data_IF_755713211244
#
_entry.id   IF_755713211244
#
_cell.length_a   1.000
_cell.length_b   1.000
_cell.length_c   1.000
_cell.angle_alpha   90.00
_cell.angle_beta   90.00
_cell.angle_gamma   90.00
#
_symmetry.space_group_name_H-M   'P 1'
#
loop_
_entity.id
_entity.type
_entity.pdbx_description
1 polymer ?
#
# COMPACT_ATOMS: atom_id res chain seq x y z
N UNK A 1 -31.15 2.25 7.05
CA UNK A 1 -30.99 3.07 6.53
C UNK A 1 -29.46 3.20 6.20
N UNK A 2 -28.54 2.10 6.87
CA UNK A 2 -27.38 2.12 7.16
C UNK A 2 -26.48 1.62 6.17
N UNK A 3 -27.04 0.79 5.32
CA UNK A 3 -25.42 0.70 4.11
C UNK A 3 -25.45 1.82 3.58
N UNK A 4 -25.83 2.94 2.98
CA UNK A 4 -25.84 3.57 2.34
C UNK A 4 -24.75 4.72 3.12
N UNK A 5 -24.65 5.15 4.42
CA UNK A 5 -23.91 5.53 5.06
C UNK A 5 -22.70 5.11 5.48
N UNK A 6 -22.84 3.00 5.49
CA UNK A 6 -21.30 2.57 5.72
C UNK A 6 -20.57 2.60 4.13
N UNK A 7 -21.25 2.70 2.76
CA UNK A 7 -20.52 3.02 1.65
C UNK A 7 -19.98 3.97 1.47
N UNK A 8 -20.72 5.52 1.93
CA UNK A 8 -20.03 6.68 1.66
C UNK A 8 -18.82 7.02 2.59
N UNK A 9 -18.74 6.15 3.72
CA UNK A 9 -17.85 6.58 4.86
C UNK A 9 -16.34 5.31 4.49
N UNK A 10 -16.70 4.40 3.82
CA UNK A 10 -15.81 3.64 3.06
C UNK A 10 -15.48 4.37 2.06
N UNK A 11 -15.63 4.94 1.01
CA UNK A 11 -15.40 5.62 -0.17
C UNK A 11 -15.07 7.22 0.32
N UNK A 12 -15.11 7.45 1.01
CA UNK A 12 -14.71 9.00 1.98
C UNK A 12 -13.01 8.16 2.27
N UNK A 13 -13.16 7.42 3.32
CA UNK A 13 -11.97 6.99 3.53
C UNK A 13 -10.70 6.74 2.96
N UNK A 14 -11.26 5.92 1.62
CA UNK A 14 -10.53 5.81 0.59
C UNK A 14 -9.99 6.61 -0.38
N UNK A 15 -10.76 7.58 -0.63
CA UNK A 15 -10.95 8.96 -1.03
C UNK A 15 -9.59 10.15 -0.78
N UNK A 16 -9.42 9.79 0.67
CA UNK A 16 -8.40 10.71 1.30
C UNK A 16 -7.68 10.09 1.02
N UNK A 17 -7.27 8.83 1.01
CA UNK A 17 -5.75 7.85 1.26
C UNK A 17 -5.26 7.39 -0.02
N UNK A 18 -6.17 7.36 -1.33
CA UNK A 18 -5.34 6.66 -3.07
C UNK A 18 -6.37 8.12 -3.51
N UNK A 19 -5.45 9.35 -3.65
CA UNK A 19 -5.84 10.04 -4.54
C UNK A 19 -4.88 9.96 -5.63
N UNK A 20 -5.56 10.54 -7.61
CA UNK A 20 -6.90 10.82 -7.45
C UNK A 20 -7.70 9.48 -7.50
N UNK A 21 -8.95 10.04 -6.31
CA UNK A 21 -9.94 8.73 -6.46
C UNK A 21 -10.36 8.11 -7.40
N UNK A 22 -10.89 9.00 -8.40
CA UNK A 22 -11.64 8.38 -10.03
C UNK A 22 -10.67 7.49 -10.55
N UNK A 23 -9.12 7.60 -10.55
CA UNK A 23 -8.41 6.93 -11.27
C UNK A 23 -7.77 5.61 -10.57
N UNK A 24 -7.84 5.52 -8.79
CA UNK A 24 -7.89 4.92 -7.83
C UNK A 24 -9.02 3.56 -7.84
N UNK A 25 -10.30 4.35 -7.65
CA UNK A 25 -11.18 3.85 -6.93
C UNK A 25 -11.85 2.04 -7.60
N UNK A 26 -11.70 1.96 -9.15
CA UNK A 26 -12.21 0.35 -9.46
C UNK A 26 -10.42 -0.50 -9.11
N UNK A 27 -9.43 0.12 -8.46
CA UNK A 27 -8.39 -0.67 -8.18
C UNK A 27 -8.80 -1.06 -6.35
N UNK A 28 -8.86 0.83 -5.89
CA UNK A 28 -8.97 -0.07 -4.00
C UNK A 28 -10.73 -0.71 -4.16
N UNK A 29 -11.81 -0.34 -4.30
CA UNK A 29 -12.77 -1.07 -4.42
C UNK A 29 -12.94 -2.46 -4.71
N UNK A 30 -11.95 -2.75 -5.62
CA UNK A 30 -11.90 -4.29 -5.76
C UNK A 30 -11.08 -4.58 -4.83
N UNK A 31 -10.39 -4.34 -4.20
CA UNK A 31 -9.26 -4.72 -3.29
C UNK A 31 -10.35 -4.67 -1.77
N UNK A 32 -10.79 -3.57 -1.29
CA UNK A 32 -11.85 -4.21 -0.50
C UNK A 32 -13.29 -4.74 -0.93
N UNK A 33 -13.46 -5.60 -2.14
CA UNK A 33 -14.29 -6.16 -2.46
C UNK A 33 -13.89 -7.73 -2.19
N UNK A 34 -12.56 -7.95 -2.24
CA UNK A 34 -11.87 -9.17 -1.87
C UNK A 34 -11.57 -9.25 -1.00
N UNK A 35 -11.22 -8.78 0.14
CA UNK A 35 -11.40 -8.46 1.43
C UNK A 35 -12.69 -9.05 2.11
N UNK A 36 -13.61 -8.56 1.88
CA UNK A 36 -14.85 -8.54 2.14
C UNK A 36 -15.51 -10.21 2.00
N UNK A 37 -15.04 -10.67 0.55
CA UNK A 37 -15.03 -12.13 0.10
C UNK A 37 -14.33 -12.62 1.06
N UNK A 38 -13.31 -13.02 1.29
CA UNK A 38 -12.19 -13.52 1.76
C UNK A 38 -11.95 -13.34 3.46
N UNK A 39 -12.07 -12.85 4.24
CA UNK A 39 -11.83 -12.25 5.38
C UNK A 39 -12.66 -11.41 5.82
N UNK A 40 -13.87 -11.33 5.56
CA UNK A 40 -15.10 -10.56 6.30
C UNK A 40 -16.53 -11.27 6.72
N UNK A 41 -16.53 -12.10 4.78
CA UNK A 41 -17.72 -13.22 5.08
C UNK A 41 -18.91 -12.11 4.53
N UNK A 42 -18.73 -11.11 3.92
CA UNK A 42 -19.52 -9.70 3.82
C UNK A 42 -19.86 -9.18 4.55
N UNK A 43 -19.05 -8.87 5.71
CA UNK A 43 -19.66 -8.19 6.98
C UNK A 43 -18.44 -6.92 6.84
N UNK A 44 -19.34 -5.58 5.93
CA UNK A 44 -18.69 -4.65 5.73
C UNK A 44 -18.49 -4.03 6.93
N UNK A 45 -19.16 -3.85 7.94
CA UNK A 45 -19.01 -3.16 9.36
C UNK A 45 -17.79 -3.20 9.88
N UNK A 46 -17.52 -5.13 10.40
CA UNK A 46 -16.26 -6.06 10.61
C UNK A 46 -15.66 -5.16 9.82
N UNK A 47 -15.28 -5.41 9.02
CA UNK A 47 -14.15 -4.74 7.61
C UNK A 47 -13.98 -3.31 8.02
N UNK A 48 -15.24 -2.56 8.07
CA UNK A 48 -14.36 -1.10 8.18
C UNK A 48 -13.95 -1.02 9.16
N UNK A 49 -14.43 -1.14 10.62
CA UNK A 49 -13.91 -1.24 12.38
C UNK A 49 -12.85 -1.73 12.11
N UNK A 50 -12.70 -2.96 11.52
CA UNK A 50 -11.32 -3.85 12.25
C UNK A 50 -10.22 -3.92 11.66
N UNK A 51 -10.11 -3.06 10.17
CA UNK A 51 -8.81 -3.14 9.18
C UNK A 51 -9.06 -1.45 8.37
N UNK A 52 -10.66 -1.09 7.86
CA UNK A 52 -10.16 0.27 7.13
C UNK A 52 -9.78 1.29 7.65
N UNK A 53 -10.52 1.54 8.80
CA UNK A 53 -10.43 2.85 10.07
C UNK A 53 -9.16 2.70 10.60
N UNK A 54 -8.24 1.78 11.23
CA UNK A 54 -6.65 1.44 11.44
C UNK A 54 -6.10 1.58 10.45
N UNK A 55 -6.13 1.37 8.96
CA UNK A 55 -5.49 1.32 8.03
C UNK A 55 -5.70 2.97 7.30
N UNK A 56 -6.75 3.50 7.41
CA UNK A 56 -6.82 4.68 7.30
C UNK A 56 -5.63 5.64 8.60
N UNK A 57 -5.38 5.02 9.69
CA UNK A 57 -4.87 6.09 10.83
C UNK A 57 -3.18 5.74 10.35
N UNK A 58 -2.94 4.66 9.90
CA UNK A 58 -1.54 4.13 9.49
C UNK A 58 -1.25 4.90 8.62
N UNK A 59 -1.94 4.52 7.66
CA UNK A 59 -1.45 5.70 5.50
C UNK A 59 -1.45 7.02 6.28
N UNK A 60 -2.29 7.56 7.03
CA UNK A 60 -2.07 9.05 7.31
C UNK A 60 -0.80 9.50 8.09
N UNK A 61 -0.06 8.54 9.13
CA UNK A 61 1.07 8.55 9.53
C UNK A 61 2.31 8.38 8.62
N UNK A 62 1.98 7.15 7.58
CA UNK A 62 3.31 7.06 6.69
C UNK A 62 3.25 8.00 6.13
N UNK A 63 2.22 8.46 5.28
CA UNK A 63 1.87 9.62 4.25
C UNK A 63 2.93 11.05 5.06
N UNK A 64 2.35 11.06 6.43
CA UNK A 64 2.83 12.66 7.30
C UNK A 64 4.54 12.12 7.47
N UNK A 65 5.01 11.13 7.29
CA UNK A 65 6.31 10.74 7.76
C UNK A 65 7.07 11.31 6.37
N UNK A 66 6.53 10.19 5.32
CA UNK A 66 7.24 10.29 4.28
C UNK A 66 7.22 11.66 3.26
N UNK A 67 5.79 11.90 3.06
CA UNK A 67 6.41 13.72 2.91
C UNK A 67 6.92 14.55 3.75
N UNK A 68 7.05 14.58 5.22
CA UNK A 68 8.05 15.70 5.85
C UNK A 68 8.66 16.76 5.28
N UNK A 69 10.04 15.59 4.77
CA UNK A 69 11.13 16.49 4.11
C UNK A 69 10.79 17.14 2.80
N UNK A 70 9.96 17.21 2.16
CA UNK A 70 9.65 18.24 0.66
C UNK A 70 8.02 18.97 1.21
N UNK A 71 8.13 19.20 2.14
CA UNK A 71 7.26 20.43 2.79
C UNK A 71 7.02 21.32 2.26
N UNK A 72 7.73 21.80 1.19
CA UNK A 72 7.37 22.67 0.18
C UNK A 72 7.55 22.76 -1.23
N UNK A 73 7.06 21.20 -1.25
CA UNK A 73 6.93 20.51 -2.64
C UNK A 73 5.52 20.53 -3.35
N UNK A 74 4.88 20.57 -4.34
CA UNK A 74 4.13 19.75 -4.99
C UNK A 74 4.12 18.66 -5.45
N UNK A 75 3.76 17.92 -5.15
CA UNK A 75 3.85 16.34 -5.88
C UNK A 75 3.26 16.34 -7.34
N UNK A 76 3.84 15.53 -7.76
CA UNK A 76 2.88 15.23 -9.51
C UNK A 76 2.07 14.60 -8.84
N UNK A 77 2.29 13.32 -8.08
CA UNK A 77 1.36 12.37 -7.80
C UNK A 77 0.89 12.65 -6.27
N UNK A 78 -0.46 12.99 -6.48
CA UNK A 78 -0.84 13.91 -5.03
C UNK A 78 -1.38 12.28 -3.81
N UNK A 79 -1.28 11.77 -4.39
CA UNK A 79 -1.50 9.71 -3.53
C UNK A 79 -0.26 9.65 -3.08
N UNK A 80 1.00 10.24 -3.43
CA UNK A 80 2.26 9.40 -3.21
C UNK A 80 2.54 9.52 -1.33
N UNK A 81 2.90 8.50 -0.96
CA UNK A 81 3.68 7.14 -1.45
C UNK A 81 2.35 6.00 -1.61
N UNK A 82 1.35 5.66 -1.57
CA UNK A 82 0.74 4.71 -1.24
C UNK A 82 -0.48 4.43 -2.75
N UNK A 83 -0.12 5.61 -3.64
CA UNK A 83 -0.22 5.56 -4.99
C UNK A 83 0.42 6.38 -5.86
N UNK A 84 0.50 6.14 -7.22
CA UNK A 84 1.11 6.77 -8.04
C UNK A 84 0.29 7.39 -9.46
N UNK A 85 -0.53 8.36 -9.17
CA UNK A 85 -2.06 8.37 -10.07
C UNK A 85 -2.86 7.26 -10.07
N UNK A 86 -3.03 6.26 -10.90
CA UNK A 86 -4.11 5.37 -10.70
C UNK A 86 -3.07 4.32 -10.52
N UNK A 87 -2.03 3.61 -9.68
CA UNK A 87 -0.89 2.40 -9.45
C UNK A 87 -1.09 2.68 -7.80
N UNK A 88 -1.76 1.96 -7.45
CA UNK A 88 -2.25 1.32 -6.17
C UNK A 88 -0.63 0.80 -6.10
N UNK A 89 0.40 1.89 -4.44
CA UNK A 89 1.72 0.63 -4.06
C UNK A 89 1.33 -0.05 -3.00
N UNK A 90 0.61 0.77 -1.99
CA UNK A 90 -0.31 -0.14 -0.82
C UNK A 90 -1.01 -0.79 -1.04
N UNK A 91 -1.30 -2.28 -0.81
CA UNK A 91 -2.37 -2.78 -1.36
C UNK A 91 -3.46 -3.08 0.34
N UNK A 92 -4.42 -2.92 0.26
CA UNK A 92 -5.70 -3.30 1.16
C UNK A 92 -6.00 -4.69 1.17
N UNK A 93 -5.57 -5.80 -0.47
CA UNK A 93 -5.39 -6.76 0.07
C UNK A 93 -4.54 -7.31 -0.85
N UNK A 94 -4.56 -9.07 -0.74
CA UNK A 94 -3.27 -9.51 -0.93
C UNK A 94 -3.57 -9.62 -2.25
N UNK A 95 -2.41 -9.54 -3.19
CA UNK A 95 -2.29 -10.37 -4.34
C UNK A 95 -2.09 -11.44 -4.76
N UNK A 96 -1.88 -11.72 -6.03
CA UNK A 96 -1.81 -13.08 -6.65
C UNK A 96 0.03 -13.55 -6.32
N UNK A 97 -0.35 -14.61 -5.25
CA UNK A 97 1.95 -15.14 -5.46
C UNK A 97 2.14 -15.43 -6.62
N UNK A 98 1.28 -15.92 -7.07
CA UNK A 98 2.01 -16.34 -8.58
C UNK A 98 2.35 -14.88 -9.79
N UNK A 99 2.17 -14.27 -9.32
CA UNK A 99 2.59 -13.04 -10.26
C UNK A 99 4.08 -12.18 -9.57
N UNK A 100 4.62 -12.96 -8.47
CA UNK A 100 5.93 -12.32 -7.68
C UNK A 100 7.05 -13.20 -8.82
N UNK A 101 7.67 -12.25 -9.03
CA UNK A 101 9.14 -12.97 -9.35
C UNK A 101 10.71 -12.91 -8.74
N UNK A 102 11.56 -13.38 -8.34
CA UNK A 102 12.62 -13.33 -7.87
C UNK A 102 13.16 -11.91 -8.31
N UNK A 103 13.27 -11.10 -7.03
CA UNK A 103 13.41 -9.74 -6.79
C UNK A 103 12.11 -8.60 -6.86
N UNK A 104 10.93 -9.43 -7.25
CA UNK A 104 9.71 -8.69 -6.90
C UNK A 104 9.26 -8.30 -5.43
N UNK A 105 8.86 -7.59 -5.14
CA UNK A 105 8.39 -7.50 -3.72
C UNK A 105 6.64 -6.94 -4.07
N UNK A 106 5.70 -6.52 -2.87
CA UNK A 106 4.44 -5.82 -3.01
C UNK A 106 4.29 -5.74 -1.54
N UNK A 107 3.81 -4.08 -1.12
CA UNK A 107 3.66 -3.59 0.24
C UNK A 107 2.13 -3.90 0.28
N UNK A 108 1.80 -4.81 1.61
CA UNK A 108 0.45 -4.73 2.12
C UNK A 108 -0.20 -4.76 3.53
N UNK A 109 -1.13 -3.85 3.46
CA UNK A 109 -1.71 -3.23 4.98
C UNK A 109 -2.28 -4.55 5.19
N UNK A 110 -2.90 -4.62 6.81
CA UNK A 110 -3.35 -5.88 7.13
C UNK A 110 -3.33 -5.47 8.55
N UNK A 111 -4.99 -6.26 9.73
CA UNK A 111 -5.46 -5.87 9.97
C UNK A 111 -4.48 -6.79 11.12
N UNK A 112 -4.07 -6.27 12.52
CA UNK A 112 -3.41 -6.18 13.96
C UNK A 112 -4.60 -6.68 14.18
N UNK A 113 -4.12 -7.60 16.05
CA UNK A 113 -4.89 -7.74 17.04
C UNK A 113 -5.14 -6.05 17.76
N UNK A 114 -5.74 -6.02 18.56
CA UNK A 114 -6.38 -5.02 19.36
C UNK A 114 -6.80 -3.78 17.93
N UNK A 115 -7.36 -3.93 17.24
CA UNK A 115 -7.96 -3.25 16.31
C UNK A 115 -7.00 -2.90 15.65
N UNK A 116 -5.68 -2.76 15.61
CA UNK A 116 -4.72 -1.90 14.50
C UNK A 116 -4.43 -2.70 13.25
N UNK A 117 -3.66 -1.65 12.59
CA UNK A 117 -3.15 -1.82 11.32
C UNK A 117 -1.15 -2.16 10.96
N UNK A 118 -0.71 -2.73 10.09
CA UNK A 118 0.68 -2.74 10.20
C UNK A 118 0.72 -2.88 8.61
N UNK A 119 2.17 -2.53 8.14
CA UNK A 119 1.96 -2.65 6.77
C UNK A 119 3.27 -4.21 6.54
N UNK A 120 3.21 -5.01 5.91
CA UNK A 120 4.11 -6.34 5.73
C UNK A 120 4.78 -6.19 3.99
N UNK A 121 5.63 -6.42 4.13
CA UNK A 121 6.41 -6.58 2.58
C UNK A 121 6.20 -8.04 2.02
N UNK A 122 5.79 -8.46 1.21
CA UNK A 122 5.83 -10.25 0.67
C UNK A 122 6.61 -9.99 -0.69
N UNK A 123 7.04 -11.18 -0.96
CA UNK A 123 8.07 -11.46 -1.77
C UNK A 123 8.06 -12.92 -1.72
N UNK A 124 8.87 -13.20 -2.86
CA UNK A 124 9.53 -15.02 -2.86
C UNK A 124 10.32 -15.07 -1.47
N UNK A 125 10.19 -16.60 -1.17
CA UNK A 125 11.41 -17.29 -0.62
C UNK A 125 12.73 -17.47 -1.23
N UNK A 126 14.04 -17.76 -0.77
CA UNK A 126 15.05 -18.08 -1.33
C UNK A 126 15.44 -19.40 -2.29
N UNK A 127 13.89 -20.20 -1.99
CA UNK A 127 14.22 -21.21 -2.59
C UNK A 127 12.29 -21.35 -4.26
N UNK A 128 12.15 -19.73 -4.10
CA UNK A 128 10.91 -19.84 -4.59
C UNK A 128 9.97 -20.79 -4.57
N UNK A 129 9.45 -21.42 -3.74
CA UNK A 129 8.38 -22.29 -3.37
C UNK A 129 7.40 -21.15 -2.40
N UNK A 130 7.58 -20.52 -1.51
CA UNK A 130 6.69 -19.68 -1.19
C UNK A 130 6.74 -17.98 -1.06
N UNK A 131 5.59 -17.15 -0.29
CA UNK A 131 5.72 -16.14 -0.01
C UNK A 131 6.18 -16.18 1.56
N UNK A 132 7.82 -15.12 1.52
CA UNK A 132 7.43 -14.59 3.33
C UNK A 132 7.12 -13.35 3.19
N UNK A 133 6.83 -13.07 4.12
CA UNK A 133 5.61 -12.10 4.71
C UNK A 133 6.58 -11.63 5.68
N UNK A 134 7.38 -10.40 5.67
CA UNK A 134 7.85 -9.17 7.10
C UNK A 134 7.03 -8.05 6.83
N UNK A 135 6.34 -8.08 8.49
CA UNK A 135 6.10 -6.91 9.17
C UNK A 135 7.13 -5.63 9.29
N UNK A 136 6.82 -4.44 8.45
CA UNK A 136 7.46 -3.08 9.03
C UNK A 136 7.27 -2.86 10.01
N UNK A 137 8.48 -2.95 10.45
CA UNK A 137 8.68 -2.13 12.31
C UNK A 137 7.97 -0.64 12.07
N UNK A 138 7.35 -0.03 12.99
CA UNK A 138 6.81 1.50 13.11
C UNK A 138 8.26 2.31 13.31
N UNK A 139 9.27 1.58 13.90
CA UNK A 139 10.03 2.79 13.64
C UNK A 139 11.02 2.74 12.21
N UNK A 140 10.54 2.26 11.12
CA UNK A 140 10.95 1.98 9.70
C UNK A 140 10.14 3.05 9.20
N UNK A 141 8.99 3.20 9.53
CA UNK A 141 7.77 4.37 8.64
C UNK A 141 8.39 5.40 7.78
N UNK A 142 9.39 6.05 8.61
CA UNK A 142 10.15 7.26 8.41
C UNK A 142 10.98 7.16 6.91
N UNK A 143 11.15 5.98 6.83
CA UNK A 143 11.77 5.64 6.14
C UNK A 143 11.27 4.52 4.52
N UNK A 144 10.15 3.85 4.81
CA UNK A 144 10.10 2.82 4.05
C UNK A 144 9.63 3.53 2.76
N UNK A 145 9.29 4.68 2.31
CA UNK A 145 9.46 5.00 0.87
C UNK A 145 11.01 5.69 0.53
N UNK A 146 11.64 5.26 0.57
CA UNK A 146 13.08 5.79 0.70
C UNK A 146 14.22 4.17 -0.27
N UNK A 147 15.40 4.23 -1.20
CA UNK A 147 16.01 3.30 -1.21
C UNK A 147 16.95 2.98 -0.03
N UNK A 148 17.68 3.99 0.70
CA UNK A 148 17.80 3.08 2.03
C UNK A 148 16.93 2.55 2.87
N UNK A 149 15.78 2.78 3.21
CA UNK A 149 15.16 1.07 3.25
C UNK A 149 15.27 0.29 2.80
N UNK A 150 15.36 -0.20 1.13
CA UNK A 150 15.12 -1.25 0.77
C UNK A 150 16.66 -1.98 0.49
N UNK A 151 17.60 -1.11 1.15
CA UNK A 151 19.14 -1.56 0.62
C UNK A 151 19.08 -2.43 2.52
N UNK A 152 18.56 -1.60 3.42
CA UNK A 152 18.49 -2.37 4.47
C UNK A 152 17.64 -3.60 4.51
N UNK A 153 16.45 -3.71 3.83
CA UNK A 153 15.93 -4.46 3.64
C UNK A 153 16.59 -6.03 3.07
N UNK A 154 17.39 -5.37 2.14
CA UNK A 154 18.02 -6.41 1.65
C UNK A 154 19.55 -7.04 2.13
N UNK A 155 20.10 -6.08 2.79
CA UNK A 155 21.02 -6.23 3.41
C UNK A 155 21.27 -7.81 4.49
N UNK A 156 19.95 -7.81 4.75
CA UNK A 156 19.24 -8.82 5.67
C UNK A 156 19.03 -10.20 5.41
N UNK A 157 19.14 -10.16 3.54
CA UNK A 157 18.33 -11.42 3.00
C UNK A 157 19.28 -11.87 2.78
N UNK A 158 18.98 -13.06 2.47
CA UNK A 158 19.45 -14.41 1.73
C UNK A 158 19.11 -15.02 0.73
N UNK A 159 17.81 -14.13 -0.21
CA UNK A 159 17.34 -14.49 -1.49
C UNK A 159 17.51 -13.79 -2.68
N UNK A 160 17.25 -13.45 -3.64
CA UNK A 160 17.30 -12.77 -4.96
C UNK A 160 16.78 -10.94 -4.19
N UNK A 161 18.04 -10.26 -4.66
CA UNK A 161 17.87 -8.66 -4.07
C UNK A 161 16.54 -7.90 -4.74
N UNK A 162 15.88 -7.66 -3.90
CA UNK A 162 14.91 -7.08 -4.14
C UNK A 162 14.58 -5.32 -4.93
N UNK A 163 14.26 -5.35 -5.96
CA UNK A 163 14.21 -3.95 -6.74
C UNK A 163 13.09 -3.76 -7.17
N UNK A 164 11.79 -4.52 -7.18
CA UNK A 164 10.59 -4.25 -8.21
C UNK A 164 9.41 -4.30 -6.68
N UNK A 165 8.98 -3.31 -7.19
CA UNK A 165 7.52 -3.15 -6.09
C UNK A 165 5.98 -3.82 -7.31
N UNK A 166 5.76 -4.80 -6.83
CA UNK A 166 4.04 -4.97 -8.06
C UNK A 166 3.37 -4.12 -7.58
N UNK A 167 2.89 -2.70 -8.34
CA UNK A 167 1.56 -2.25 -8.18
C UNK A 167 0.41 -2.53 -8.71
N UNK A 168 -1.11 -2.29 -8.39
CA UNK A 168 -2.03 -2.73 -9.01
C UNK A 168 -2.45 -1.41 -9.47
N UNK A 169 -3.36 -1.91 -10.95
CA UNK A 169 -4.34 -0.43 -12.15
C UNK A 169 -5.44 -1.44 -12.12
N UNK A 170 -6.48 -0.53 -12.46
CA UNK A 170 -7.77 -1.74 -13.08
C UNK A 170 -7.25 -2.52 -13.80
N UNK A 171 -6.44 -2.53 -14.77
CA UNK A 171 -5.88 -2.85 -15.67
C UNK A 171 -5.01 -4.84 -15.39
N UNK A 172 -4.97 -4.43 -13.94
CA UNK A 172 -4.14 -5.85 -13.17
C UNK A 172 -2.89 -5.50 -12.61
N UNK A 173 -2.14 -6.07 -11.83
CA UNK A 173 -0.56 -6.04 -11.40
C UNK A 173 0.20 -5.84 -12.33
N UNK A 174 1.30 -4.54 -12.15
CA UNK A 174 2.29 -4.51 -13.07
C UNK A 174 3.57 -3.97 -12.38
N UNK A 175 4.62 -4.48 -12.46
CA UNK A 175 5.72 -4.50 -11.80
C UNK A 175 6.62 -2.81 -12.45
N UNK A 176 6.84 -2.07 -10.85
CA UNK A 176 7.40 -0.78 -10.53
C UNK A 176 9.01 -0.96 -10.30
N UNK A 177 9.91 -0.87 -11.37
CA UNK A 177 11.20 -0.52 -10.03
C UNK A 177 10.89 0.50 -9.06
N UNK A 178 11.58 0.11 -8.03
CA UNK A 178 11.51 0.62 -6.51
C UNK A 178 11.85 2.07 -6.60
N UNK A 179 13.05 2.62 -7.28
CA UNK A 179 13.40 3.95 -7.85
C UNK A 179 12.17 4.75 -8.03
N UNK A 180 11.31 4.46 -8.74
CA UNK A 180 10.31 5.43 -9.15
C UNK A 180 9.11 5.78 -8.00
N UNK A 181 9.61 4.69 -6.92
CA UNK A 181 7.98 5.28 -5.67
C UNK A 181 9.23 5.85 -4.84
N UNK A 182 10.49 5.51 -4.44
CA UNK A 182 11.62 5.97 -3.48
C UNK A 182 11.63 7.05 -3.39
N UNK A 183 11.76 7.59 -5.14
CA UNK A 183 11.80 9.35 -5.45
C UNK A 183 11.21 9.83 -5.86
N UNK A 184 10.11 11.08 -5.06
CA UNK A 184 8.75 11.83 -5.34
C UNK A 184 9.32 12.68 -6.77
N UNK A 185 8.00 12.66 -7.51
CA UNK A 185 8.26 13.03 -9.01
C UNK A 185 7.17 14.14 -7.93
N UNK A 186 7.72 16.08 -8.80
CA UNK A 186 7.23 17.01 -7.96
C UNK A 186 6.68 17.86 -9.76
N UNK A 187 5.30 18.89 -9.29
CA UNK A 187 4.95 19.75 -10.39
C UNK A 187 6.36 21.44 -10.30
N UNK A 188 6.61 21.79 -11.33
CA UNK A 188 7.24 23.04 -11.62
C UNK A 188 6.50 23.71 -11.23
N UNK A 189 5.19 24.37 -10.35
CA UNK A 189 4.42 25.05 -9.62
C UNK A 189 5.03 25.59 -8.44
N UNK A 190 5.13 26.58 -8.20
CA UNK A 190 5.37 27.03 -6.76
C UNK A 190 3.94 26.69 -5.90
N UNK A 191 4.26 26.61 -4.77
CA UNK A 191 3.02 26.09 -3.33
C UNK A 191 2.60 27.52 -2.87
#
# INVERSE_FOLDING_TARGET
QDAGSLDAAVQSALQALYPPFEATAPTVLGQVFRLLETSYQGDGLCCLLQFLIPAKRLFERLRQAACAPYFNRIFLHEGWPLCLHEKVVVHLAPLNPLLLRPGDFYLQAEPCEEQTARVTIKHLSADLRSVEETPVPEAAHALLFTDAWLEEVNGSRAGATLHTCLVATENGVTPLPWSRIATPEFTDEPR
#
